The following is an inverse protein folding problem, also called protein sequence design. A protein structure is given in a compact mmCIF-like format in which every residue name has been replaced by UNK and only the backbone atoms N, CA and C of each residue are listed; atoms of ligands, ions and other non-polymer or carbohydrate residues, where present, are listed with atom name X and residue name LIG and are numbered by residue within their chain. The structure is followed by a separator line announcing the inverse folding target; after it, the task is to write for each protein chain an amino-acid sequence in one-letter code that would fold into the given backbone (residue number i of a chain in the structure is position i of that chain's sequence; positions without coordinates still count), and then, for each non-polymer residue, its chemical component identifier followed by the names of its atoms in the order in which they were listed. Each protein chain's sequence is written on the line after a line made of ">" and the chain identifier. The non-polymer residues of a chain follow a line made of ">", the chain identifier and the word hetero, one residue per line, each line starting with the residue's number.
data_IF_261582682352
#
_entry.id   IF_261582682352
#
_cell.length_a   1.000
_cell.length_b   1.000
_cell.length_c   1.000
_cell.angle_alpha   90.00
_cell.angle_beta   90.00
_cell.angle_gamma   90.00
#
_symmetry.space_group_name_H-M   'P 1'
#
loop_
_entity.id
_entity.type
_entity.pdbx_description
1 polymer ?
#
# COMPACT_ATOMS: atom_id res chain seq x y z
N UNK A 1 13.76 -21.65 8.23
CA UNK A 1 12.98 -21.04 8.56
C UNK A 1 12.71 -19.39 8.44
N UNK A 2 14.05 -18.73 8.68
CA UNK A 2 14.42 -17.64 8.86
C UNK A 2 13.91 -16.98 7.27
N UNK A 3 14.84 -17.59 6.51
CA UNK A 3 14.75 -17.16 4.80
C UNK A 3 13.29 -17.17 4.83
N UNK A 4 12.54 -18.23 4.62
CA UNK A 4 11.08 -17.78 4.03
C UNK A 4 10.42 -16.66 4.42
N UNK A 5 10.66 -16.49 5.21
CA UNK A 5 9.69 -15.06 5.75
C UNK A 5 10.53 -14.06 5.43
N UNK A 6 11.36 -13.82 4.89
CA UNK A 6 12.36 -12.70 4.56
C UNK A 6 12.23 -13.00 3.09
N UNK A 7 12.01 -14.08 2.35
CA UNK A 7 11.50 -14.47 1.08
C UNK A 7 9.74 -13.67 0.63
N UNK A 8 8.97 -14.28 1.80
CA UNK A 8 8.02 -13.55 1.94
C UNK A 8 7.81 -11.93 1.77
N UNK A 9 8.82 -11.47 2.82
CA UNK A 9 8.70 -9.60 2.60
C UNK A 9 9.18 -9.17 1.19
N UNK A 10 9.46 -10.09 0.81
CA UNK A 10 10.29 -9.33 -0.75
C UNK A 10 11.82 -8.79 -0.60
N UNK A 11 12.74 -9.13 -0.51
CA UNK A 11 14.20 -8.76 -0.58
C UNK A 11 14.03 -8.23 -1.69
N UNK A 12 13.34 -8.05 -2.84
CA UNK A 12 13.35 -6.92 -3.93
C UNK A 12 12.03 -5.72 -3.72
N UNK A 13 11.79 -5.54 -2.49
CA UNK A 13 11.12 -4.38 -2.66
C UNK A 13 11.94 -3.13 -2.27
N UNK A 14 11.85 -2.42 -3.18
CA UNK A 14 11.82 -0.73 -2.56
C UNK A 14 10.70 0.12 -2.70
N UNK A 15 10.89 0.89 -1.32
CA UNK A 15 10.52 1.67 -0.43
C UNK A 15 10.78 3.28 -0.91
N UNK A 16 10.06 4.04 -1.34
CA UNK A 16 10.40 5.47 -1.99
C UNK A 16 9.43 6.14 -1.25
N UNK A 17 10.53 6.78 -0.69
CA UNK A 17 9.76 8.20 0.10
C UNK A 17 10.32 9.63 -0.81
N UNK A 18 9.43 10.44 -0.88
CA UNK A 18 9.13 12.04 -1.51
C UNK A 18 8.79 13.03 -0.33
N UNK A 19 9.69 14.04 -0.37
CA UNK A 19 9.28 15.09 0.53
C UNK A 19 9.25 16.32 -0.16
N UNK A 20 8.16 17.17 -0.49
CA UNK A 20 7.51 17.73 -1.21
C UNK A 20 8.63 19.32 -1.17
N UNK A 21 8.83 19.43 -2.05
CA UNK A 21 9.27 20.99 -2.12
C UNK A 21 8.99 22.30 -1.55
N UNK A 22 7.66 21.76 -1.11
CA UNK A 22 6.66 23.00 -0.48
C UNK A 22 6.95 24.48 -1.60
N UNK A 23 8.02 25.01 -2.27
CA UNK A 23 7.72 26.29 -3.29
C UNK A 23 8.15 26.30 -4.37
N UNK A 24 7.98 25.84 -5.57
CA UNK A 24 8.88 26.43 -6.61
C UNK A 24 9.12 26.03 -7.98
N UNK A 25 7.41 25.92 -8.12
CA UNK A 25 6.75 25.71 -9.83
C UNK A 25 7.20 24.59 -10.20
N UNK A 26 8.15 22.92 -9.65
CA UNK A 26 8.19 22.01 -10.32
C UNK A 26 7.34 20.90 -9.61
N UNK A 27 6.62 20.84 -10.48
CA UNK A 27 5.94 19.79 -10.22
C UNK A 27 6.46 18.21 -9.58
N UNK A 28 6.66 17.31 -8.18
CA UNK A 28 6.57 16.45 -7.60
C UNK A 28 6.48 15.33 -8.86
N UNK A 29 7.39 13.95 -7.83
CA UNK A 29 7.29 12.95 -8.63
C UNK A 29 6.07 12.50 -8.44
N UNK A 30 5.27 11.80 -9.30
CA UNK A 30 4.04 11.33 -9.02
C UNK A 30 4.37 10.01 -9.50
N UNK A 31 2.62 9.30 -9.11
CA UNK A 31 3.04 7.74 -9.61
C UNK A 31 2.97 7.06 -10.84
N UNK A 32 2.22 8.17 -11.81
CA UNK A 32 2.27 8.26 -13.19
C UNK A 32 3.68 7.58 -13.65
N UNK A 33 4.82 9.29 -13.27
CA UNK A 33 6.03 9.14 -13.46
C UNK A 33 6.71 7.45 -12.99
N UNK A 34 6.27 6.86 -11.73
CA UNK A 34 7.15 5.76 -11.79
C UNK A 34 6.29 4.24 -12.71
N UNK A 35 5.32 4.49 -12.94
CA UNK A 35 4.55 3.58 -13.74
C UNK A 35 4.94 3.60 -15.09
N UNK A 36 5.51 4.82 -15.69
CA UNK A 36 6.11 5.17 -16.95
C UNK A 36 7.87 4.32 -16.39
N UNK A 37 8.39 4.31 -15.36
CA UNK A 37 9.78 4.09 -15.03
C UNK A 37 9.78 2.88 -14.99
N UNK A 38 8.64 2.02 -14.53
CA UNK A 38 8.39 0.20 -14.78
C UNK A 38 8.23 -0.08 -16.26
N UNK A 39 7.62 0.50 -17.04
CA UNK A 39 7.31 0.12 -18.27
C UNK A 39 8.17 0.48 -19.22
N UNK A 40 9.56 1.58 -18.86
CA UNK A 40 10.76 1.23 -19.56
C UNK A 40 11.90 0.30 -19.16
N UNK A 41 11.55 -0.28 -17.88
CA UNK A 41 12.94 -1.03 -17.56
C UNK A 41 12.04 -2.40 -17.07
N UNK A 42 11.73 -2.75 -17.80
CA UNK A 42 10.65 -4.32 -17.15
C UNK A 42 11.82 -5.76 -16.70
N UNK A 43 12.94 -5.10 -17.12
CA UNK A 43 14.16 -6.12 -16.77
C UNK A 43 14.32 -6.12 -14.90
N UNK A 44 13.92 -4.67 -14.85
CA UNK A 44 14.41 -4.74 -13.03
C UNK A 44 13.03 -4.26 -12.56
N UNK A 45 12.59 -3.68 -12.97
CA UNK A 45 11.31 -3.44 -12.17
C UNK A 45 9.84 -3.73 -12.90
N UNK A 46 8.96 -4.50 -11.70
CA UNK A 46 7.85 -5.28 -12.01
C UNK A 46 6.08 -4.84 -11.68
N UNK A 47 6.36 -3.79 -10.62
CA UNK A 47 5.11 -2.96 -10.23
C UNK A 47 5.68 -1.88 -9.58
N UNK A 48 4.40 -1.21 -9.28
CA UNK A 48 4.44 0.10 -8.29
C UNK A 48 3.00 0.37 -7.65
N UNK A 49 3.28 0.69 -6.80
CA UNK A 49 2.14 1.33 -5.72
C UNK A 49 2.27 2.25 -5.15
N UNK A 50 1.54 3.48 -4.94
CA UNK A 50 1.23 4.10 -4.23
C UNK A 50 0.87 4.04 -2.65
N UNK A 51 1.65 3.88 -1.53
CA UNK A 51 1.15 3.43 -0.07
C UNK A 51 0.61 4.75 0.38
N UNK A 52 -0.84 4.88 0.74
CA UNK A 52 -0.95 6.02 1.88
C UNK A 52 -1.32 5.79 3.01
N UNK A 53 -1.04 6.34 3.97
CA UNK A 53 -1.28 6.03 5.17
C UNK A 53 -2.39 6.66 5.62
N UNK A 54 -3.74 6.41 5.20
CA UNK A 54 -4.81 7.52 5.66
C UNK A 54 -5.44 7.51 7.00
N UNK A 55 -6.12 8.73 7.23
CA UNK A 55 -6.68 8.94 8.24
C UNK A 55 -8.18 9.00 8.78
N UNK A 56 -8.10 7.90 9.04
CA UNK A 56 -9.75 7.18 8.87
C UNK A 56 -10.45 6.70 10.34
N UNK A 57 -11.77 7.04 10.56
CA UNK A 57 -12.03 6.79 11.74
C UNK A 57 -13.14 5.22 11.21
N UNK A 58 -12.55 4.43 11.98
CA UNK A 58 -13.06 2.92 11.66
C UNK A 58 -13.75 2.32 12.36
N UNK A 59 -15.31 1.87 11.88
CA UNK A 59 -16.22 1.67 12.39
C UNK A 59 -17.37 0.76 12.28
N UNK A 60 -17.64 -0.47 12.87
CA UNK A 60 -18.44 -1.73 12.54
C UNK A 60 -19.59 -1.26 13.76
N UNK A 61 -20.76 -1.46 13.17
CA UNK A 61 -21.99 -1.21 14.03
C UNK A 61 -21.60 -0.14 15.02
N UNK A 62 -21.86 -0.34 16.67
CA UNK A 62 -21.38 0.69 17.60
C UNK A 62 -20.79 0.45 18.08
N UNK A 63 -19.14 -0.11 17.14
CA UNK A 63 -18.03 -0.23 18.01
C UNK A 63 -16.97 0.21 17.32
N UNK A 64 -15.80 1.05 17.30
CA UNK A 64 -14.61 1.48 16.82
C UNK A 64 -13.64 0.85 17.01
N UNK A 65 -13.03 1.15 15.77
CA UNK A 65 -11.63 0.41 16.23
C UNK A 65 -10.42 1.33 15.67
N UNK A 66 -10.27 2.21 16.81
CA UNK A 66 -9.17 3.09 16.54
C UNK A 66 -7.99 3.05 16.72
N UNK A 67 -7.43 1.78 16.50
CA UNK A 67 -5.74 0.96 16.24
C UNK A 67 -5.70 0.35 14.90
N UNK A 68 -7.13 0.77 14.02
CA UNK A 68 -6.67 -0.22 12.84
C UNK A 68 -6.07 0.85 12.16
N UNK A 69 -5.41 -0.17 11.33
CA UNK A 69 -4.33 1.08 10.09
C UNK A 69 -4.97 0.63 8.77
N UNK A 70 -5.52 2.16 8.37
CA UNK A 70 -5.88 2.24 6.83
C UNK A 70 -5.12 2.71 5.92
N UNK A 71 -4.54 2.05 4.93
CA UNK A 71 -3.56 2.04 3.87
C UNK A 71 -5.04 2.43 2.30
N UNK A 72 -4.07 3.26 2.01
CA UNK A 72 -4.74 3.60 0.16
C UNK A 72 -3.47 3.03 -0.68
N UNK A 73 -4.09 2.01 -1.31
CA UNK A 73 -2.75 1.23 -2.12
C UNK A 73 -3.82 0.91 -3.78
N UNK A 74 -2.71 0.81 -4.91
CA UNK A 74 -3.15 0.53 -5.87
C UNK A 74 -3.28 -1.30 -5.94
N UNK A 75 -3.36 -1.47 -7.29
CA UNK A 75 -3.94 -3.20 -7.46
C UNK A 75 -2.38 -3.65 -7.72
N UNK A 76 -1.30 -2.93 -8.10
CA UNK A 76 -0.04 -3.57 -7.88
C UNK A 76 0.62 -4.30 -6.64
N UNK A 77 -0.11 -3.45 -5.70
CA UNK A 77 0.57 -4.10 -4.10
C UNK A 77 -0.37 -5.58 -4.19
N UNK A 78 -0.82 -5.91 -4.80
CA UNK A 78 -1.00 -7.47 -4.67
C UNK A 78 -0.39 -7.96 -5.82
N UNK A 79 0.59 -9.36 -5.71
CA UNK A 79 0.93 -10.18 -6.65
C UNK A 79 0.82 -11.15 -7.04
N UNK A 80 0.06 -11.04 -8.16
CA UNK A 80 -0.56 -12.28 -8.44
C UNK A 80 0.07 -13.30 -8.99
N UNK A 81 1.36 -13.42 -9.26
CA UNK A 81 2.75 -14.35 -9.46
C UNK A 81 3.01 -15.38 -7.89
N UNK A 82 2.91 -14.30 -6.86
CA UNK A 82 3.06 -14.80 -5.54
C UNK A 82 1.61 -14.90 -4.85
N UNK A 83 0.44 -14.46 -5.42
CA UNK A 83 -0.55 -14.48 -4.70
C UNK A 83 -0.13 -14.24 -3.02
N UNK A 84 0.04 -12.90 -3.59
CA UNK A 84 -0.15 -12.17 -1.88
C UNK A 84 0.81 -10.52 -2.06
N UNK A 85 0.61 -9.58 -1.12
CA UNK A 85 0.71 -8.24 -1.43
C UNK A 85 2.47 -8.16 -0.99
N UNK A 86 3.27 -7.31 -1.89
CA UNK A 86 4.51 -6.81 -2.06
C UNK A 86 5.06 -7.27 -0.07
N UNK A 87 4.09 -6.90 1.07
CA UNK A 87 4.85 -7.08 2.78
C UNK A 87 4.55 -8.30 2.43
N UNK A 88 3.98 -9.56 1.85
CA UNK A 88 4.04 -10.90 2.32
C UNK A 88 2.60 -11.17 2.80
N UNK A 89 1.75 -10.59 2.50
CA UNK A 89 0.59 -11.01 3.34
C UNK A 89 -0.51 -11.48 1.91
N UNK A 90 -1.03 -12.99 2.35
CA UNK A 90 -2.16 -13.22 1.64
C UNK A 90 -3.47 -13.71 1.60
N UNK A 91 -3.76 -13.65 0.86
CA UNK A 91 -5.75 -14.05 0.72
C UNK A 91 -5.99 -15.04 1.51
N UNK A 92 -6.95 -15.50 2.34
CA UNK A 92 -7.59 -16.41 3.58
C UNK A 92 -9.33 -16.22 2.22
N UNK A 93 -9.64 -15.60 1.74
CA UNK A 93 -10.68 -15.65 1.01
C UNK A 93 -11.21 -14.18 0.36
N UNK A 94 -11.84 -14.33 -0.78
CA UNK A 94 -12.08 -13.49 -1.13
C UNK A 94 -10.81 -13.21 -2.62
N UNK A 95 -10.97 -11.34 -2.88
CA UNK A 95 -10.34 -11.48 -4.03
C UNK A 95 -9.58 -10.16 -3.00
N UNK A 96 -8.07 -9.36 -3.88
CA UNK A 96 -8.16 -8.68 -3.97
C UNK A 96 -8.24 -7.09 -4.23
N UNK A 97 -7.97 -5.49 -4.74
CA UNK A 97 -8.41 -4.75 -5.17
C UNK A 97 -8.14 -5.01 -6.72
N UNK A 98 -9.37 -4.55 -7.73
CA UNK A 98 -8.34 -4.49 -8.97
C UNK A 98 -8.17 -3.35 -9.30
N UNK A 99 -7.62 -3.52 -11.16
CA UNK A 99 -7.51 -2.41 -11.28
C UNK A 99 -8.98 -0.92 -11.47
N UNK A 100 -10.09 -1.88 -11.75
CA UNK A 100 -11.47 -1.23 -11.67
C UNK A 100 -11.57 -0.58 -10.33
N UNK A 101 -11.22 -1.24 -9.66
CA UNK A 101 -11.99 -0.65 -8.12
C UNK A 101 -10.98 0.80 -7.97
N UNK A 102 -9.66 0.53 -7.97
CA UNK A 102 -8.73 1.73 -7.84
C UNK A 102 -9.19 2.66 -9.19
N UNK A 103 -9.32 3.04 -10.37
CA UNK A 103 -9.34 3.63 -11.43
C UNK A 103 -10.99 3.99 -10.83
N UNK A 104 -11.81 3.89 -10.70
CA UNK A 104 -13.11 3.97 -10.51
C UNK A 104 -13.74 4.33 -9.13
N UNK A 105 -12.55 4.81 -7.82
CA UNK A 105 -12.57 5.09 -6.76
C UNK A 105 -14.14 4.19 -5.91
N UNK A 106 -13.68 3.06 -5.77
CA UNK A 106 -14.98 2.21 -5.54
C UNK A 106 -14.83 2.05 -4.28
N UNK A 107 -16.18 2.41 -3.34
CA UNK A 107 -15.76 2.08 -1.54
C UNK A 107 -16.02 0.79 -1.75
N UNK A 108 -14.49 -0.12 -1.82
CA UNK A 108 -14.77 -1.55 -1.50
C UNK A 108 -13.36 -1.66 -0.60
N UNK A 109 -13.14 -2.73 0.10
CA UNK A 109 -11.94 -2.83 1.32
C UNK A 109 -11.16 -4.35 1.10
N UNK A 110 -10.14 -4.32 1.32
CA UNK A 110 -9.75 -5.51 2.25
C UNK A 110 -9.15 -5.66 3.36
N UNK A 111 -9.48 -6.29 4.44
CA UNK A 111 -9.26 -6.41 5.81
C UNK A 111 -8.45 -7.34 6.00
N UNK A 112 -7.59 -7.47 7.14
CA UNK A 112 -7.01 -8.29 7.45
C UNK A 112 -7.47 -9.18 9.01
N UNK A 113 -6.89 -10.52 9.39
CA UNK A 113 -7.59 -11.36 9.89
C UNK A 113 -8.09 -10.83 11.41
N UNK A 114 -7.39 -9.66 12.27
CA UNK A 114 -8.12 -8.75 12.98
C UNK A 114 -9.15 -8.55 13.28
N UNK A 115 -9.40 -7.65 12.27
CA UNK A 115 -11.06 -7.47 12.23
C UNK A 115 -12.06 -8.45 11.89
N UNK A 116 -11.98 -9.37 10.37
CA UNK A 116 -12.41 -10.70 10.38
C UNK A 116 -12.99 -11.55 11.20
N UNK A 117 -12.04 -11.36 12.35
CA UNK A 117 -12.43 -12.14 13.57
C UNK A 117 -13.11 -11.34 14.57
N UNK A 118 -12.66 -10.50 14.86
CA UNK A 118 -13.68 -9.27 15.80
C UNK A 118 -14.76 -8.78 15.56
N UNK A 119 -14.81 -8.16 14.52
CA UNK A 119 -16.12 -7.35 13.98
C UNK A 119 -17.28 -8.27 13.10
N UNK A 120 -16.64 -9.43 12.57
CA UNK A 120 -17.41 -10.04 11.33
C UNK A 120 -17.77 -11.68 12.25
N UNK A 121 -16.66 -12.11 13.23
CA UNK A 121 -16.67 -13.47 13.90
C UNK A 121 -16.64 -14.56 12.42
N UNK A 122 -15.39 -13.97 11.58
CA UNK A 122 -15.23 -15.42 10.24
C UNK A 122 -15.97 -14.75 9.27
N UNK A 123 -17.05 -13.55 9.21
CA UNK A 123 -17.97 -13.83 8.05
C UNK A 123 -18.33 -12.26 7.36
N UNK A 124 -17.39 -11.78 7.01
CA UNK A 124 -16.93 -10.60 6.34
C UNK A 124 -17.59 -10.50 5.20
N UNK A 125 -17.17 -11.04 4.41
CA UNK A 125 -17.18 -11.09 2.58
C UNK A 125 -18.57 -10.59 2.29
N UNK A 126 -18.84 -9.03 1.72
CA UNK A 126 -20.04 -8.37 1.03
C UNK A 126 -20.81 -7.70 2.40
N UNK A 127 -19.79 -7.78 3.28
CA UNK A 127 -20.37 -6.62 4.10
C UNK A 127 -19.86 -5.50 4.98
N UNK A 128 -20.34 -4.48 5.00
CA UNK A 128 -19.49 -2.72 5.15
C UNK A 128 -19.02 -2.59 6.61
N UNK A 129 -18.26 -1.99 6.54
CA UNK A 129 -17.43 -1.16 7.38
C UNK A 129 -17.26 0.11 7.17
N UNK A 130 -17.29 1.23 8.35
CA UNK A 130 -17.56 2.48 7.75
C UNK A 130 -16.01 3.05 7.77
N UNK A 131 -15.89 3.85 7.53
CA UNK A 131 -14.35 4.51 7.60
C UNK A 131 -14.73 6.16 7.50
N UNK A 132 -14.51 6.52 8.10
CA UNK A 132 -15.08 8.13 8.53
C UNK A 132 -16.08 8.46 8.13
N UNK A 133 -17.53 7.81 8.24
CA UNK A 133 -18.68 7.97 7.89
C UNK A 133 -19.16 6.89 6.45
N UNK A 134 -18.07 6.98 5.91
CA UNK A 134 -18.60 6.00 4.52
C UNK A 134 -18.21 4.70 4.55
N UNK A 135 -19.44 4.06 4.21
CA UNK A 135 -19.28 2.55 4.21
C UNK A 135 -18.80 2.07 2.82
N UNK A 136 -17.56 0.98 3.08
CA UNK A 136 -17.12 0.48 2.56
C UNK A 136 -17.48 -1.27 2.31
N UNK A 137 -17.03 -1.62 1.13
CA UNK A 137 -17.87 -3.58 1.34
C UNK A 137 -16.24 -4.06 1.33
N UNK A 138 -16.67 -4.98 2.62
CA UNK A 138 -15.91 -5.95 2.20
C UNK A 138 -15.47 -7.00 1.04
N UNK A 139 -14.24 -7.16 0.30
CA UNK A 139 -14.40 -7.82 -1.07
C UNK A 139 -13.00 -8.97 -0.64
N UNK A 140 -12.30 -8.81 0.15
CA UNK A 140 -11.28 -9.56 0.76
C UNK A 140 -10.84 -9.66 1.97
N UNK A 141 -10.48 -10.70 2.70
CA UNK A 141 -9.97 -10.83 3.72
C UNK A 141 -8.35 -11.81 3.67
N UNK A 142 -7.61 -11.11 4.28
CA UNK A 142 -6.19 -11.58 4.20
C UNK A 142 -5.74 -12.47 5.80
N UNK A 143 -5.15 -13.19 5.39
CA UNK A 143 -4.97 -15.02 6.07
C UNK A 143 -4.19 -13.91 7.14
N UNK A 144 -4.13 -14.88 8.66
CA UNK A 144 -3.52 -14.38 9.64
C UNK A 144 -1.95 -14.41 9.84
N UNK A 145 -1.43 -13.25 9.80
CA UNK A 145 0.08 -13.54 10.01
C UNK A 145 0.92 -13.43 11.13
N UNK A 146 0.32 -13.40 12.15
CA UNK A 146 0.83 -13.96 13.20
C UNK A 146 0.19 -13.71 14.40
N UNK A 147 0.29 -12.71 15.61
CA UNK A 147 -0.47 -12.30 16.58
C UNK A 147 -1.49 -11.43 16.21
N UNK A 148 -2.59 -11.97 16.22
CA UNK A 148 -3.86 -11.71 15.39
C UNK A 148 -4.90 -10.38 16.29
N UNK A 149 -4.04 -9.32 17.17
CA UNK A 149 -4.30 -8.74 17.84
C UNK A 149 -4.53 -6.85 17.32
N UNK A 150 -5.13 -6.73 18.63
CA UNK A 150 -5.32 -4.79 18.25
C UNK A 150 -4.15 -4.11 17.89
N UNK A 151 -4.47 -3.28 17.09
CA UNK A 151 -2.85 -2.31 16.84
C UNK A 151 -1.69 -3.41 16.11
N UNK A 152 -1.89 -4.93 15.58
CA UNK A 152 -0.85 -5.86 14.96
C UNK A 152 -1.15 -5.18 13.56
N UNK A 153 0.14 -6.36 12.63
CA UNK A 153 -0.33 -6.19 11.82
C UNK A 153 -1.74 -6.61 10.74
N UNK A 154 -2.69 -7.45 11.31
CA UNK A 154 -3.19 -7.68 11.21
C UNK A 154 -4.70 -7.29 11.54
N UNK A 155 -4.49 -6.04 12.19
CA UNK A 155 -5.60 -5.41 12.12
C UNK A 155 -5.03 -3.79 11.34
N UNK A 156 -5.40 -4.02 9.85
CA UNK A 156 -5.19 -3.67 8.85
C UNK A 156 -6.56 -3.52 7.84
N UNK A 157 -6.42 -2.71 7.43
CA UNK A 157 -7.70 -2.43 6.20
C UNK A 157 -7.01 -1.85 4.84
N UNK A 158 -7.10 -2.22 3.90
CA UNK A 158 -6.79 -1.44 2.12
C UNK A 158 -7.61 -1.22 1.77
N UNK A 159 -7.79 0.15 0.60
CA UNK A 159 -8.70 0.89 0.08
C UNK A 159 -7.87 0.72 -1.10
N UNK A 160 -8.34 1.37 -2.29
CA UNK A 160 -7.80 2.15 -3.30
C UNK A 160 -7.32 3.80 -2.85
N UNK A 161 -6.02 4.15 -3.40
CA UNK A 161 -5.66 4.94 -2.46
C UNK A 161 -5.81 6.42 -3.13
N UNK A 162 -6.51 6.65 -3.88
CA UNK A 162 -7.59 8.12 -3.74
C UNK A 162 -8.05 8.34 -2.95
N UNK A 163 -8.95 6.99 -2.70
CA UNK A 163 -10.17 7.10 -1.46
C UNK A 163 -9.59 7.70 -0.04
N UNK A 164 -7.93 7.01 0.00
CA UNK A 164 -7.43 7.29 1.28
C UNK A 164 -6.74 8.80 1.33
N UNK A 165 -6.35 9.07 0.21
CA UNK A 165 -5.99 10.65 -0.02
C UNK A 165 -6.74 11.76 0.32
N UNK A 166 -8.34 11.13 0.01
CA UNK A 166 -9.24 11.86 0.24
C UNK A 166 -9.63 11.61 1.65
N UNK A 167 -9.11 11.36 3.08
CA UNK A 167 -9.57 11.09 4.17
C UNK A 167 -8.50 11.93 4.73
N UNK A 168 -7.42 12.38 4.46
CA UNK A 168 -6.26 12.79 4.76
C UNK A 168 -5.54 12.10 4.80
N UNK A 169 -3.96 12.30 5.10
CA UNK A 169 -3.06 11.29 5.44
C UNK A 169 -2.70 11.38 7.23
N UNK A 170 -2.28 10.65 7.93
CA UNK A 170 -1.63 11.13 9.54
C UNK A 170 -0.87 12.03 9.34
N UNK A 171 -1.24 12.18 10.64
CA UNK A 171 -0.77 13.66 11.14
C UNK A 171 0.77 13.69 11.34
N UNK A 172 1.54 12.81 11.28
CA UNK A 172 2.88 12.98 11.23
C UNK A 172 3.78 13.35 9.50
N UNK A 173 2.53 13.67 8.68
CA UNK A 173 3.55 13.95 7.18
C UNK A 173 2.70 14.67 7.20
N UNK A 174 3.97 15.82 6.92
CA UNK A 174 3.78 17.43 6.12
C UNK A 174 2.88 17.58 5.38
N UNK A 175 1.94 17.08 4.62
CA UNK A 175 0.57 17.21 3.25
C UNK A 175 1.47 17.22 2.30
N UNK A 176 2.63 16.80 1.95
CA UNK A 176 3.47 16.88 0.83
C UNK A 176 4.04 15.56 0.51
N UNK A 177 4.17 14.89 1.64
CA UNK A 177 5.06 13.61 1.58
C UNK A 177 4.68 12.70 1.11
N UNK A 178 4.96 11.66 0.39
CA UNK A 178 4.67 10.65 -0.24
C UNK A 178 5.25 9.44 -0.43
N UNK A 179 4.53 8.37 -0.28
CA UNK A 179 5.60 6.82 -0.22
C UNK A 179 4.57 6.30 -1.66
N UNK A 180 5.87 5.20 -1.97
CA UNK A 180 5.71 4.94 -2.94
C UNK A 180 6.28 2.93 -2.58
N UNK A 181 6.36 2.42 -3.24
CA UNK A 181 6.77 0.71 -3.17
C UNK A 181 7.07 0.07 -4.60
N UNK A 182 7.63 -0.16 -4.69
CA UNK A 182 8.43 -0.68 -5.62
C UNK A 182 9.00 -2.04 -5.62
N UNK A 183 8.74 -3.81 -6.64
CA UNK A 183 9.40 -4.15 -6.83
C UNK A 183 10.58 -4.25 -8.16
N UNK A 184 11.33 -5.19 -7.58
CA UNK A 184 12.45 -5.55 -8.46
C UNK A 184 12.05 -6.54 -9.07
N UNK A 185 12.38 -7.11 -10.33
CA UNK A 185 12.26 -8.60 -10.91
C UNK A 185 12.96 -9.43 -10.28
N UNK A 186 13.84 -9.87 -9.02
CA UNK A 186 15.02 -10.58 -8.13
C UNK A 186 15.48 -9.67 -7.82
N UNK A 187 16.15 -10.38 -6.51
CA UNK A 187 16.85 -10.32 -5.73
C UNK A 187 18.03 -10.00 -6.06
N UNK A 188 18.84 -9.91 -7.22
CA UNK A 188 19.88 -9.83 -7.99
C UNK A 188 19.93 -8.65 -8.49
N UNK A 189 18.68 -8.33 -9.19
CA UNK A 189 18.18 -7.45 -9.86
C UNK A 189 18.14 -5.86 -8.93
N UNK A 190 17.90 -6.26 -7.41
CA UNK A 190 17.16 -5.26 -6.74
C UNK A 190 18.31 -3.91 -6.80
N UNK A 191 19.67 -4.10 -7.03
CA UNK A 191 20.95 -3.27 -6.49
C UNK A 191 20.77 -1.91 -7.57
N UNK A 192 20.19 -2.52 -8.93
CA UNK A 192 20.10 -1.61 -10.44
C UNK A 192 18.78 -1.15 -10.18
N UNK A 193 17.69 -1.84 -9.91
CA UNK A 193 16.44 -1.26 -9.68
C UNK A 193 16.18 -0.05 -8.77
N UNK A 194 17.04 0.19 -7.92
CA UNK A 194 17.00 0.80 -6.88
C UNK A 194 18.02 2.10 -7.65
N UNK A 195 19.12 1.79 -7.96
CA UNK A 195 19.81 3.31 -8.80
C UNK A 195 18.62 3.83 -9.90
N UNK A 196 17.84 2.74 -10.86
CA UNK A 196 17.34 3.22 -11.90
C UNK A 196 15.79 4.45 -11.46
N UNK A 197 15.65 3.85 -10.04
CA UNK A 197 14.79 4.82 -9.24
C UNK A 197 15.44 6.01 -8.61
N UNK A 198 16.11 5.71 -8.13
CA UNK A 198 17.38 7.27 -8.01
C UNK A 198 17.24 8.03 -8.77
N UNK A 199 18.11 7.84 -9.37
CA UNK A 199 18.22 8.29 -11.37
C UNK A 199 17.42 8.86 -11.89
N UNK A 200 16.22 8.44 -11.30
CA UNK A 200 14.62 9.05 -12.07
C UNK A 200 14.63 10.53 -11.36
N UNK A 201 14.42 10.06 -9.60
CA UNK A 201 14.15 10.97 -8.91
C UNK A 201 14.72 11.97 -8.82
N UNK A 202 16.43 12.34 -8.86
CA UNK A 202 17.45 13.16 -9.00
C UNK A 202 16.90 14.00 -10.39
N UNK A 203 16.68 13.29 -11.40
CA UNK A 203 16.15 13.93 -12.91
C UNK A 203 15.17 15.05 -12.48
N UNK A 204 14.35 14.75 -11.61
CA UNK A 204 13.13 15.80 -11.13
C UNK A 204 13.39 16.68 -10.06
N UNK A 205 14.39 16.33 -8.69
CA UNK A 205 14.56 17.34 -7.51
C UNK A 205 15.90 17.84 -7.84
N UNK A 206 16.79 17.40 -8.63
CA UNK A 206 18.61 17.69 -8.79
C UNK A 206 19.07 17.96 -7.15
N UNK A 207 18.67 17.16 -5.77
CA UNK A 207 19.18 17.09 -4.68
C UNK A 207 18.63 15.95 -3.96
N UNK A 208 19.07 15.03 -3.68
CA UNK A 208 18.82 13.69 -2.89
C UNK A 208 17.99 14.43 -1.55
N UNK A 209 18.19 15.51 -1.35
CA UNK A 209 17.42 16.28 -0.05
C UNK A 209 16.15 15.54 0.11
N UNK A 210 15.08 15.42 -1.35
CA UNK A 210 13.93 15.41 -1.22
C UNK A 210 13.08 14.32 -1.47
N UNK A 211 13.94 13.10 -1.32
CA UNK A 211 13.58 11.65 -1.67
C UNK A 211 14.81 10.72 -0.91
N UNK A 212 14.02 9.80 -0.64
CA UNK A 212 14.88 8.86 0.13
C UNK A 212 14.37 7.18 -1.21
N UNK A 213 15.68 6.34 -0.61
CA UNK A 213 14.79 4.87 -1.43
C UNK A 213 15.23 4.54 -1.10
N UNK A 214 15.09 3.17 -0.39
CA UNK A 214 15.49 1.96 0.57
C UNK A 214 15.12 0.99 -0.19
N UNK A 215 15.97 -0.79 -0.40
CA UNK A 215 15.78 -1.70 -0.33
C UNK A 215 16.02 -2.67 1.07
#
# INVERSE_FOLDING_TARGET
>A
MMNSQFEKMGSNLIQVMTYGRGTGGTRDVDVEDLYELVDKYPQYLTGVTPYVSASAKVRYQTDDYDRTSVYGVSEAFFKEDTKGTMQGETLAEGRFLSYIDVDRHQNVCVIGDYLAQTAFRGDALGKTISLSGVPYTVIGVLSKSGDSSEGSADDVIYIPYENAQRMGTGTMMMGTDEMFLLTATSRDTASAAKGIVEKRLYKTYQSSDYYMVMT
#
